data_IF_464431617819
#
_entry.id   IF_464431617819
#
_cell.length_a   1.000
_cell.length_b   1.000
_cell.length_c   1.000
_cell.angle_alpha   90.00
_cell.angle_beta   90.00
_cell.angle_gamma   90.00
#
_symmetry.space_group_name_H-M   'P 1'
#
loop_
_entity.id
_entity.type
_entity.pdbx_description
1 polymer ?
2 non-polymer ?
3 non-polymer ?
4 water ?
#
# COMPACT_ATOMS: atom_id res chain seq x y z
C UNK A 19 8.20 14.95 6.14
N UNK A 20 8.95 14.04 6.76
CA UNK A 20 8.25 13.23 7.71
C UNK A 20 7.91 13.98 9.01
N UNK A 21 6.75 13.65 9.55
CA UNK A 21 6.39 14.08 10.91
C UNK A 21 7.06 13.17 11.91
N UNK A 22 7.84 13.74 12.79
CA UNK A 22 8.57 12.94 13.76
C UNK A 22 7.60 12.52 14.85
N UNK A 23 7.55 11.25 15.18
CA UNK A 23 6.83 10.71 16.31
C UNK A 23 7.84 10.64 17.45
N UNK A 24 7.76 11.49 18.42
CA UNK A 24 8.85 11.59 19.41
C UNK A 24 8.78 10.56 20.49
N UNK A 25 7.59 9.94 20.69
CA UNK A 25 7.77 8.83 21.65
C UNK A 25 6.73 7.74 21.29
N UNK A 26 6.85 6.65 22.00
CA UNK A 26 6.05 5.45 21.78
C UNK A 26 4.77 5.54 22.61
N UNK A 27 3.87 4.61 22.34
CA UNK A 27 2.63 4.45 23.04
C UNK A 27 1.84 5.73 23.15
N UNK A 28 1.87 6.44 22.02
CA UNK A 28 1.22 7.76 21.97
C UNK A 28 0.47 8.04 20.70
N UNK A 29 -0.74 8.57 20.77
CA UNK A 29 -1.53 8.76 19.56
C UNK A 29 -1.29 10.00 18.70
N UNK A 30 -1.10 9.86 17.39
CA UNK A 30 -0.97 10.85 16.32
C UNK A 30 -2.32 10.93 15.57
N UNK A 31 -2.78 12.05 15.08
CA UNK A 31 -3.97 12.21 14.28
C UNK A 31 -3.56 12.56 12.88
N UNK A 32 -4.17 11.92 11.88
CA UNK A 32 -3.96 12.26 10.54
C UNK A 32 -5.23 12.30 9.71
N UNK A 33 -5.07 12.84 8.52
CA UNK A 33 -6.17 13.11 7.64
C UNK A 33 -5.76 12.86 6.18
N UNK A 34 -6.61 12.12 5.44
CA UNK A 34 -6.33 11.79 4.04
C UNK A 34 -7.56 12.06 3.18
N UNK A 35 -7.92 13.33 3.07
CA UNK A 35 -9.09 13.70 2.32
C UNK A 35 -8.71 14.16 0.93
N UNK A 36 -9.41 13.74 -0.08
CA UNK A 36 -9.25 14.20 -1.43
C UNK A 36 -7.82 13.91 -1.91
N UNK A 37 -7.16 14.96 -2.37
CA UNK A 37 -5.83 14.86 -2.93
C UNK A 37 -4.81 14.37 -1.91
N UNK A 38 -5.06 14.47 -0.64
CA UNK A 38 -4.13 14.03 0.39
C UNK A 38 -4.23 12.51 0.50
N UNK A 39 -3.26 11.80 -0.08
CA UNK A 39 -3.27 10.37 -0.15
C UNK A 39 -2.19 9.67 0.66
N UNK A 40 -1.22 10.42 1.12
CA UNK A 40 -0.04 9.92 1.83
C UNK A 40 0.28 10.86 2.98
N UNK A 41 0.56 10.29 4.14
CA UNK A 41 1.16 10.97 5.26
C UNK A 41 2.45 10.25 5.65
N UNK A 42 3.46 11.06 5.97
CA UNK A 42 4.80 10.57 6.24
C UNK A 42 5.17 10.78 7.70
N UNK A 43 5.72 9.74 8.33
CA UNK A 43 6.20 9.79 9.70
C UNK A 43 7.61 9.19 9.83
N UNK A 44 8.27 9.49 10.89
CA UNK A 44 9.48 8.81 11.24
C UNK A 44 9.53 8.61 12.75
N UNK A 45 10.35 7.65 13.15
CA UNK A 45 10.66 7.44 14.54
C UNK A 45 12.03 6.77 14.69
N UNK A 46 12.60 6.86 15.88
CA UNK A 46 13.91 6.27 16.17
C UNK A 46 13.77 5.19 17.22
N UNK A 47 14.39 4.07 16.98
CA UNK A 47 14.55 2.99 17.94
C UNK A 47 15.94 3.07 18.54
N UNK A 48 16.03 3.11 19.86
CA UNK A 48 17.30 3.17 20.55
C UNK A 48 17.64 1.83 21.17
N UNK A 49 16.69 0.99 21.44
CA UNK A 49 16.92 -0.35 22.04
C UNK A 49 16.05 -1.33 21.28
N UNK A 50 16.68 -2.40 20.84
CA UNK A 50 16.04 -3.41 20.04
C UNK A 50 14.80 -3.93 20.73
N UNK A 51 13.76 -4.12 19.90
CA UNK A 51 12.60 -4.81 20.46
C UNK A 51 11.36 -4.67 19.58
N UNK A 52 10.32 -5.38 20.00
CA UNK A 52 9.08 -5.44 19.25
C UNK A 52 8.33 -4.12 19.32
N UNK A 53 7.89 -3.62 18.16
CA UNK A 53 6.98 -2.49 18.10
C UNK A 53 5.69 -3.01 17.53
N UNK A 54 4.61 -2.41 17.99
CA UNK A 54 3.27 -2.68 17.52
C UNK A 54 2.73 -1.39 16.94
N UNK A 55 2.61 -1.31 15.64
CA UNK A 55 2.13 -0.16 14.95
C UNK A 55 0.61 -0.36 14.68
N UNK A 56 -0.18 0.57 15.21
CA UNK A 56 -1.62 0.46 15.15
C UNK A 56 -2.24 1.72 14.58
N UNK A 57 -2.94 1.55 13.47
CA UNK A 57 -3.74 2.61 12.85
C UNK A 57 -5.19 2.30 13.16
N UNK A 58 -5.93 3.30 13.63
CA UNK A 58 -7.37 3.12 13.87
C UNK A 58 -8.09 4.11 12.95
N UNK A 59 -8.93 3.57 12.10
CA UNK A 59 -9.68 4.40 11.17
C UNK A 59 -10.74 5.23 11.90
N UNK A 60 -10.86 6.51 11.57
CA UNK A 60 -11.92 7.34 12.16
C UNK A 60 -13.05 7.49 11.15
N UNK A 61 -12.92 6.96 9.93
CA UNK A 61 -13.90 6.93 8.91
C UNK A 61 -13.69 5.65 8.12
N UNK A 62 -14.68 5.12 7.48
CA UNK A 62 -14.55 3.91 6.67
C UNK A 62 -13.95 4.28 5.34
N UNK A 63 -12.74 3.80 5.05
CA UNK A 63 -12.08 3.97 3.77
C UNK A 63 -10.91 2.99 3.73
N UNK A 64 -10.27 2.94 2.58
CA UNK A 64 -9.16 2.01 2.38
C UNK A 64 -7.82 2.66 2.67
N UNK A 65 -7.30 2.37 3.83
CA UNK A 65 -6.04 2.97 4.31
C UNK A 65 -5.19 1.88 4.94
N UNK A 66 -3.88 1.97 4.77
CA UNK A 66 -2.93 1.07 5.37
C UNK A 66 -1.61 1.80 5.51
N UNK A 67 -0.54 1.04 5.81
CA UNK A 67 0.75 1.68 6.07
C UNK A 67 1.87 0.71 5.70
N UNK A 68 3.03 1.32 5.50
CA UNK A 68 4.27 0.61 5.13
C UNK A 68 5.41 1.21 5.91
N UNK A 69 6.18 0.38 6.59
CA UNK A 69 7.33 0.72 7.39
C UNK A 69 8.61 0.31 6.65
N UNK A 70 9.60 1.20 6.55
CA UNK A 70 10.87 0.83 6.00
C UNK A 70 11.96 1.49 6.81
N UNK A 71 13.09 0.79 6.97
CA UNK A 71 14.19 1.39 7.71
C UNK A 71 14.96 2.42 6.86
N UNK A 72 15.57 3.38 7.55
CA UNK A 72 16.51 4.28 6.90
C UNK A 72 17.72 3.47 6.40
N UNK A 73 18.18 2.53 7.20
CA UNK A 73 19.47 1.93 6.79
C UNK A 73 19.50 1.25 5.42
C UNK A 77 14.44 -4.42 3.62
N UNK A 78 14.19 -4.92 4.83
CA UNK A 78 12.91 -5.53 5.13
C UNK A 78 11.85 -4.47 5.35
N UNK A 79 10.72 -4.63 4.67
CA UNK A 79 9.63 -3.69 4.95
C UNK A 79 8.48 -4.45 5.59
N UNK A 80 7.65 -3.74 6.31
CA UNK A 80 6.52 -4.28 7.06
C UNK A 80 5.26 -3.52 6.67
N UNK A 81 4.18 -4.27 6.51
CA UNK A 81 2.89 -3.73 6.13
C UNK A 81 1.86 -3.89 7.25
N UNK A 82 0.95 -2.92 7.31
CA UNK A 82 -0.21 -3.08 8.18
C UNK A 82 -1.13 -4.21 7.71
N UNK A 83 -1.73 -4.88 8.65
CA UNK A 83 -2.72 -5.89 8.36
C UNK A 83 -4.12 -5.33 8.71
N UNK A 84 -5.01 -5.33 7.72
CA UNK A 84 -6.28 -4.62 7.80
C UNK A 84 -7.25 -5.55 8.48
N UNK A 85 -7.75 -5.18 9.66
CA UNK A 85 -8.75 -5.94 10.42
C UNK A 85 -9.88 -4.96 10.80
N UNK A 86 -10.77 -4.78 9.83
CA UNK A 86 -11.85 -3.82 10.02
C UNK A 86 -11.34 -2.40 10.19
N UNK A 87 -11.64 -1.87 11.37
CA UNK A 87 -11.25 -0.53 11.71
C UNK A 87 -9.80 -0.35 12.11
N UNK A 88 -9.11 -1.46 12.40
CA UNK A 88 -7.73 -1.42 12.87
C UNK A 88 -6.82 -1.95 11.75
N UNK A 89 -5.68 -1.31 11.60
CA UNK A 89 -4.67 -1.74 10.62
C UNK A 89 -3.37 -1.79 11.38
N UNK A 90 -2.87 -2.98 11.66
CA UNK A 90 -1.79 -3.08 12.65
C UNK A 90 -0.82 -4.20 12.29
N UNK A 91 0.35 -4.19 12.91
CA UNK A 91 1.29 -5.30 12.81
C UNK A 91 2.36 -5.11 13.88
N UNK A 92 3.05 -6.17 14.18
CA UNK A 92 4.14 -6.24 15.14
C UNK A 92 5.42 -6.63 14.43
N UNK A 93 6.53 -6.02 14.80
CA UNK A 93 7.82 -6.37 14.18
C UNK A 93 8.94 -6.03 15.13
N UNK A 94 9.93 -6.91 15.22
CA UNK A 94 11.12 -6.66 16.03
C UNK A 94 12.12 -5.77 15.30
N UNK A 95 12.38 -4.61 15.85
CA UNK A 95 13.23 -3.62 15.16
C UNK A 95 14.55 -3.45 15.88
N UNK A 96 15.64 -3.40 15.10
CA UNK A 96 16.95 -3.02 15.56
C UNK A 96 17.07 -1.51 15.77
N UNK A 97 18.03 -1.02 16.54
CA UNK A 97 18.21 0.42 16.67
C UNK A 97 18.45 1.06 15.32
N UNK A 98 17.89 2.26 15.18
CA UNK A 98 17.98 3.01 13.94
C UNK A 98 16.74 3.86 13.72
N UNK A 99 16.76 4.56 12.61
CA UNK A 99 15.65 5.37 12.18
C UNK A 99 14.78 4.60 11.23
N UNK A 100 13.46 4.82 11.40
CA UNK A 100 12.46 4.19 10.59
C UNK A 100 11.51 5.21 10.00
N UNK A 101 11.05 4.93 8.81
CA UNK A 101 10.07 5.73 8.08
C UNK A 101 8.77 4.92 7.93
N UNK A 102 7.67 5.63 8.22
CA UNK A 102 6.32 5.03 8.22
C UNK A 102 5.45 5.84 7.31
N UNK A 103 5.01 5.22 6.22
CA UNK A 103 4.12 5.81 5.25
C UNK A 103 2.70 5.34 5.51
N UNK A 104 1.78 6.25 5.80
CA UNK A 104 0.35 5.95 5.88
C UNK A 104 -0.26 6.38 4.57
N UNK A 105 -0.96 5.49 3.88
CA UNK A 105 -1.45 5.87 2.56
C UNK A 105 -2.81 5.22 2.32
N UNK A 106 -3.58 5.85 1.44
CA UNK A 106 -4.88 5.32 1.06
C UNK A 106 -4.84 4.63 -0.29
N UNK A 107 -5.74 3.67 -0.46
CA UNK A 107 -5.99 2.99 -1.69
C UNK A 107 -7.45 3.10 -2.14
N UNK A 108 -8.36 3.61 -1.33
CA UNK A 108 -9.72 3.84 -1.74
C UNK A 108 -10.35 4.87 -0.84
N UNK A 109 -11.15 5.79 -1.40
CA UNK A 109 -11.92 6.71 -0.56
C UNK A 109 -11.05 7.79 0.09
N UNK A 110 -11.61 8.31 1.19
CA UNK A 110 -11.04 9.39 1.95
C UNK A 110 -11.46 9.26 3.41
N UNK A 111 -10.61 9.73 4.34
CA UNK A 111 -10.97 9.75 5.72
C UNK A 111 -9.79 10.11 6.60
N UNK A 112 -10.05 10.03 7.88
CA UNK A 112 -9.13 10.35 8.96
C UNK A 112 -8.77 9.13 9.75
N UNK A 113 -7.67 9.24 10.51
CA UNK A 113 -7.19 8.12 11.26
C UNK A 113 -6.42 8.57 12.50
N UNK A 114 -6.18 7.64 13.40
CA UNK A 114 -5.26 7.80 14.49
C UNK A 114 -4.16 6.74 14.34
N UNK A 115 -2.99 7.05 14.84
CA UNK A 115 -1.82 6.21 14.70
C UNK A 115 -1.03 6.17 15.99
N UNK A 116 -0.63 4.95 16.40
CA UNK A 116 0.19 4.71 17.57
C UNK A 116 1.34 3.78 17.19
N UNK A 117 2.54 4.10 17.62
CA UNK A 117 3.67 3.19 17.55
C UNK A 117 3.92 2.74 18.99
N UNK A 118 3.47 1.56 19.33
CA UNK A 118 3.54 1.03 20.70
C UNK A 118 4.83 0.25 20.86
N UNK A 119 5.41 0.31 22.07
CA UNK A 119 6.65 -0.45 22.31
C UNK A 119 6.78 -0.76 23.78
C UNK B 5 -27.69 6.75 -4.07
N UNK B 6 -26.59 7.51 -3.96
CA UNK B 6 -25.28 6.93 -4.36
C UNK B 6 -24.49 6.44 -3.16
N UNK B 7 -24.17 5.16 -3.15
CA UNK B 7 -23.49 4.66 -1.96
C UNK B 7 -22.05 5.13 -2.00
N UNK B 8 -21.49 5.27 -0.81
CA UNK B 8 -20.11 5.68 -0.73
C UNK B 8 -19.18 4.75 -1.53
N UNK B 9 -19.29 3.45 -1.42
CA UNK B 9 -18.39 2.56 -2.15
C UNK B 9 -18.50 2.76 -3.65
N UNK B 10 -19.68 3.14 -4.15
CA UNK B 10 -19.76 3.39 -5.60
C UNK B 10 -19.05 4.69 -5.98
N UNK B 11 -19.09 5.71 -5.16
CA UNK B 11 -18.31 6.95 -5.36
C UNK B 11 -16.84 6.61 -5.36
N UNK B 12 -16.42 5.76 -4.39
CA UNK B 12 -15.03 5.37 -4.30
C UNK B 12 -14.54 4.58 -5.49
N UNK B 13 -15.35 3.61 -5.90
CA UNK B 13 -14.95 2.82 -7.06
C UNK B 13 -14.98 3.61 -8.36
N UNK B 14 -15.91 4.55 -8.53
CA UNK B 14 -15.84 5.44 -9.69
C UNK B 14 -14.60 6.27 -9.69
N UNK B 15 -14.17 6.75 -8.52
CA UNK B 15 -12.90 7.48 -8.46
C UNK B 15 -11.73 6.57 -8.85
N UNK B 16 -11.76 5.33 -8.40
CA UNK B 16 -10.69 4.40 -8.75
C UNK B 16 -10.67 4.09 -10.25
N UNK B 17 -11.84 3.90 -10.85
CA UNK B 17 -11.90 3.67 -12.29
C UNK B 17 -11.41 4.88 -13.06
N UNK B 18 -11.74 6.09 -12.58
CA UNK B 18 -11.31 7.33 -13.23
C UNK B 18 -9.77 7.39 -13.30
N UNK B 19 -9.07 7.00 -12.26
CA UNK B 19 -7.61 7.16 -12.14
C UNK B 19 -6.89 6.01 -12.88
N UNK B 20 -7.51 4.84 -13.04
CA UNK B 20 -6.80 3.62 -13.38
C UNK B 20 -6.47 3.52 -14.85
N UNK B 21 -5.28 3.02 -15.12
CA UNK B 21 -4.91 2.49 -16.41
C UNK B 21 -5.38 1.07 -16.50
N UNK B 22 -6.21 0.75 -17.49
CA UNK B 22 -6.69 -0.57 -17.69
C UNK B 22 -5.55 -1.45 -18.23
N UNK B 23 -5.29 -2.55 -17.56
CA UNK B 23 -4.34 -3.55 -18.06
C UNK B 23 -5.15 -4.47 -18.94
N UNK B 24 -4.90 -4.45 -20.24
CA UNK B 24 -5.83 -5.10 -21.18
C UNK B 24 -5.89 -6.62 -21.12
N UNK B 25 -4.78 -7.20 -20.72
CA UNK B 25 -4.69 -8.64 -20.70
C UNK B 25 -3.68 -9.03 -19.65
N UNK B 26 -3.83 -10.27 -19.21
CA UNK B 26 -2.78 -10.91 -18.45
C UNK B 26 -1.53 -11.06 -19.32
N UNK B 27 -0.40 -11.37 -18.68
CA UNK B 27 0.84 -11.70 -19.42
C UNK B 27 1.17 -10.58 -20.40
N UNK B 28 1.03 -9.36 -19.93
CA UNK B 28 1.25 -8.16 -20.73
C UNK B 28 2.04 -7.19 -19.90
N UNK B 29 3.22 -6.83 -20.39
CA UNK B 29 4.08 -5.88 -19.69
C UNK B 29 3.55 -4.45 -19.82
N UNK B 30 3.38 -3.81 -18.72
CA UNK B 30 3.03 -2.42 -18.57
C UNK B 30 4.32 -1.67 -18.20
N UNK B 31 4.62 -0.55 -18.84
CA UNK B 31 5.70 0.34 -18.55
C UNK B 31 5.22 1.46 -17.63
N UNK B 32 5.84 1.70 -16.54
CA UNK B 32 5.50 2.83 -15.70
C UNK B 32 6.73 3.38 -15.02
N UNK B 33 6.59 4.47 -14.31
CA UNK B 33 7.66 5.05 -13.54
C UNK B 33 7.07 5.80 -12.34
N UNK B 34 7.90 5.92 -11.32
CA UNK B 34 7.59 6.69 -10.14
C UNK B 34 8.76 7.64 -9.91
N UNK B 35 8.88 8.64 -10.77
CA UNK B 35 9.95 9.57 -10.78
C UNK B 35 9.52 10.84 -10.09
N UNK B 36 10.33 11.37 -9.18
CA UNK B 36 9.98 12.63 -8.56
C UNK B 36 8.69 12.54 -7.79
N UNK B 37 7.81 13.51 -8.03
CA UNK B 37 6.55 13.60 -7.27
C UNK B 37 5.47 12.67 -7.83
N UNK B 38 5.75 11.85 -8.82
CA UNK B 38 4.85 10.77 -9.22
C UNK B 38 5.10 9.59 -8.30
N UNK B 39 4.35 9.52 -7.19
CA UNK B 39 4.56 8.55 -6.17
C UNK B 39 3.64 7.35 -6.23
N UNK B 40 2.60 7.42 -7.07
CA UNK B 40 1.55 6.44 -7.19
C UNK B 40 1.18 6.29 -8.67
N UNK B 41 1.03 5.05 -9.13
CA UNK B 41 0.48 4.70 -10.40
C UNK B 41 -0.70 3.76 -10.18
N UNK B 42 -1.74 3.93 -10.96
CA UNK B 42 -3.02 3.24 -10.75
C UNK B 42 -3.35 2.35 -11.91
N UNK B 43 -3.73 1.11 -11.65
CA UNK B 43 -4.11 0.15 -12.64
C UNK B 43 -5.40 -0.57 -12.26
N UNK B 44 -5.99 -1.25 -13.25
CA UNK B 44 -7.06 -2.19 -13.02
C UNK B 44 -6.97 -3.36 -13.94
N UNK B 45 -7.56 -4.46 -13.57
CA UNK B 45 -7.67 -5.60 -14.45
C UNK B 45 -8.92 -6.41 -14.11
N UNK B 46 -9.30 -7.30 -15.00
CA UNK B 46 -10.47 -8.13 -14.88
C UNK B 46 -10.14 -9.59 -14.98
N UNK B 47 -10.60 -10.41 -14.06
CA UNK B 47 -10.47 -11.85 -14.06
C UNK B 47 -11.79 -12.44 -14.55
N UNK B 48 -11.73 -13.36 -15.53
CA UNK B 48 -12.88 -14.09 -15.97
C UNK B 48 -13.02 -15.46 -15.32
N UNK B 49 -11.91 -16.14 -15.10
CA UNK B 49 -11.86 -17.49 -14.55
C UNK B 49 -11.01 -17.50 -13.28
N UNK B 50 -11.54 -18.02 -12.20
CA UNK B 50 -10.85 -18.12 -10.94
C UNK B 50 -9.52 -18.82 -11.13
N UNK B 51 -8.47 -18.31 -10.54
CA UNK B 51 -7.18 -18.95 -10.67
C UNK B 51 -6.10 -18.12 -10.05
N UNK B 52 -4.89 -18.70 -10.02
CA UNK B 52 -3.72 -18.03 -9.49
C UNK B 52 -3.17 -17.02 -10.46
N UNK B 53 -2.88 -15.85 -9.94
CA UNK B 53 -2.23 -14.82 -10.67
C UNK B 53 -0.94 -14.48 -9.95
N UNK B 54 0.13 -14.13 -10.69
CA UNK B 54 1.36 -13.70 -10.11
C UNK B 54 1.59 -12.27 -10.60
N UNK B 55 1.35 -11.34 -9.70
CA UNK B 55 1.53 -9.92 -9.99
C UNK B 55 3.00 -9.60 -9.73
N UNK B 56 3.72 -9.18 -10.79
CA UNK B 56 5.16 -9.04 -10.72
C UNK B 56 5.62 -7.71 -11.25
N UNK B 57 6.29 -6.97 -10.39
CA UNK B 57 6.95 -5.73 -10.76
C UNK B 57 8.45 -5.98 -10.84
N UNK B 58 9.07 -5.49 -11.88
CA UNK B 58 10.52 -5.56 -12.09
C UNK B 58 11.05 -4.12 -12.01
N UNK B 59 11.92 -3.87 -11.03
CA UNK B 59 12.54 -2.59 -10.87
C UNK B 59 13.67 -2.40 -11.85
N UNK B 60 13.56 -1.41 -12.72
CA UNK B 60 14.63 -1.13 -13.65
C UNK B 60 15.73 -0.30 -13.03
N UNK B 61 15.38 0.40 -11.96
CA UNK B 61 16.27 1.22 -11.15
C UNK B 61 16.06 0.85 -9.70
N UNK B 62 17.10 0.98 -8.87
CA UNK B 62 16.94 0.64 -7.48
C UNK B 62 16.21 1.79 -6.76
N UNK B 63 15.07 1.47 -6.18
CA UNK B 63 14.30 2.37 -5.34
C UNK B 63 13.29 1.54 -4.57
N UNK B 64 12.60 2.21 -3.65
CA UNK B 64 11.65 1.55 -2.76
C UNK B 64 10.26 1.61 -3.35
N UNK B 65 9.84 0.53 -4.00
CA UNK B 65 8.54 0.44 -4.67
C UNK B 65 7.91 -0.87 -4.30
N UNK B 66 6.56 -0.81 -4.15
CA UNK B 66 5.77 -2.00 -3.93
C UNK B 66 4.37 -1.76 -4.48
N UNK B 67 3.44 -2.64 -4.15
CA UNK B 67 2.10 -2.54 -4.70
C UNK B 67 1.08 -3.12 -3.72
N UNK B 68 -0.17 -2.68 -3.91
CA UNK B 68 -1.32 -3.08 -3.10
C UNK B 68 -2.50 -3.33 -4.02
N UNK B 69 -3.07 -4.51 -3.93
CA UNK B 69 -4.22 -4.94 -4.70
C UNK B 69 -5.48 -4.88 -3.84
N UNK B 70 -6.55 -4.26 -4.35
CA UNK B 70 -7.83 -4.33 -3.64
C UNK B 70 -8.95 -4.66 -4.66
N UNK B 71 -9.90 -5.49 -4.29
CA UNK B 71 -10.99 -5.81 -5.22
C UNK B 71 -11.94 -4.64 -5.40
N UNK B 72 -12.59 -4.57 -6.55
CA UNK B 72 -13.75 -3.70 -6.74
C UNK B 72 -14.91 -4.13 -5.82
N UNK B 73 -15.06 -5.46 -5.67
CA UNK B 73 -16.16 -6.04 -4.91
C UNK B 73 -16.35 -5.37 -3.55
N UNK B 74 -17.61 -5.11 -3.21
CA UNK B 74 -18.01 -4.54 -1.95
C UNK B 74 -18.28 -5.66 -0.95
N UNK B 75 -18.02 -6.91 -1.35
CA UNK B 75 -18.23 -8.06 -0.47
C UNK B 75 -16.84 -8.53 -0.05
N UNK B 76 -16.04 -8.95 -1.05
CA UNK B 76 -14.62 -9.18 -0.82
C UNK B 76 -13.86 -7.89 -0.65
N UNK B 77 -13.25 -7.64 0.48
CA UNK B 77 -12.49 -6.42 0.76
C UNK B 77 -11.04 -6.83 1.01
N UNK B 78 -10.66 -8.12 0.80
CA UNK B 78 -9.33 -8.55 1.21
C UNK B 78 -8.22 -8.01 0.28
N UNK B 79 -7.16 -7.49 0.89
CA UNK B 79 -6.11 -6.85 0.09
C UNK B 79 -4.87 -7.72 0.10
N UNK B 80 -4.06 -7.55 -0.98
CA UNK B 80 -2.81 -8.29 -1.16
C UNK B 80 -1.70 -7.30 -1.42
N UNK B 81 -0.52 -7.60 -0.87
CA UNK B 81 0.64 -6.77 -1.01
C UNK B 81 1.77 -7.46 -1.79
N UNK B 82 2.54 -6.66 -2.49
CA UNK B 82 3.76 -7.20 -3.13
C UNK B 82 4.80 -7.58 -2.08
N UNK B 83 5.60 -8.59 -2.42
CA UNK B 83 6.71 -9.03 -1.56
C UNK B 83 8.00 -8.65 -2.25
N UNK B 84 8.79 -7.84 -1.60
CA UNK B 84 10.01 -7.30 -2.18
C UNK B 84 11.12 -8.32 -2.08
N UNK B 85 11.75 -8.64 -3.20
CA UNK B 85 12.90 -9.53 -3.23
C UNK B 85 13.88 -8.99 -4.27
N UNK B 86 14.82 -8.13 -3.86
CA UNK B 86 15.74 -7.50 -4.81
C UNK B 86 14.95 -6.62 -5.77
N UNK B 87 15.24 -6.90 -7.06
CA UNK B 87 14.59 -6.15 -8.13
C UNK B 87 13.20 -6.62 -8.47
N UNK B 88 12.69 -7.68 -7.83
CA UNK B 88 11.35 -8.19 -8.12
C UNK B 88 10.45 -7.88 -6.94
N UNK B 89 9.21 -7.43 -7.22
CA UNK B 89 8.22 -7.25 -6.16
C UNK B 89 6.99 -7.99 -6.62
N UNK B 90 6.68 -9.12 -5.99
CA UNK B 90 5.72 -10.06 -6.57
C UNK B 90 4.88 -10.72 -5.47
N UNK B 91 3.80 -11.34 -5.90
CA UNK B 91 3.05 -12.23 -5.03
C UNK B 91 2.08 -13.01 -5.91
N UNK B 92 1.92 -14.24 -5.55
CA UNK B 92 1.00 -15.16 -6.21
C UNK B 92 -0.24 -15.28 -5.35
N UNK B 93 -1.40 -15.04 -5.91
CA UNK B 93 -2.65 -15.00 -5.19
C UNK B 93 -3.72 -15.59 -6.08
N UNK B 94 -4.59 -16.39 -5.43
CA UNK B 94 -5.76 -16.94 -6.13
C UNK B 94 -6.87 -15.90 -6.12
N UNK B 95 -7.31 -15.48 -7.30
CA UNK B 95 -8.32 -14.47 -7.46
C UNK B 95 -9.56 -15.05 -8.09
N UNK B 96 -10.73 -14.57 -7.56
CA UNK B 96 -12.02 -14.90 -8.17
C UNK B 96 -12.35 -13.93 -9.30
N UNK B 97 -13.29 -14.34 -10.14
CA UNK B 97 -13.74 -13.44 -11.22
C UNK B 97 -14.21 -12.09 -10.71
N UNK B 98 -13.96 -11.07 -11.51
CA UNK B 98 -14.32 -9.71 -11.18
C UNK B 98 -13.20 -8.74 -11.46
N UNK B 99 -13.37 -7.52 -11.05
CA UNK B 99 -12.44 -6.42 -11.29
C UNK B 99 -11.61 -6.16 -10.05
N UNK B 100 -10.31 -5.82 -10.29
CA UNK B 100 -9.38 -5.49 -9.27
C UNK B 100 -8.66 -4.17 -9.58
N UNK B 101 -8.33 -3.45 -8.53
CA UNK B 101 -7.54 -2.24 -8.58
C UNK B 101 -6.16 -2.51 -7.99
N UNK B 102 -5.13 -2.06 -8.70
CA UNK B 102 -3.76 -2.30 -8.34
C UNK B 102 -3.03 -0.97 -8.26
N UNK B 103 -2.59 -0.61 -7.06
CA UNK B 103 -1.83 0.60 -6.79
C UNK B 103 -0.34 0.23 -6.74
N UNK B 104 0.45 0.85 -7.59
CA UNK B 104 1.91 0.73 -7.55
C UNK B 104 2.39 2.02 -6.92
N UNK B 105 3.16 1.96 -5.84
CA UNK B 105 3.55 3.16 -5.13
C UNK B 105 4.95 3.01 -4.56
N UNK B 106 5.53 4.17 -4.27
CA UNK B 106 6.91 4.16 -3.73
C UNK B 106 6.91 4.72 -2.30
N UNK B 107 7.95 4.26 -1.61
CA UNK B 107 8.28 4.70 -0.27
C UNK B 107 9.68 5.28 -0.17
N UNK B 108 10.51 5.16 -1.18
CA UNK B 108 11.82 5.84 -1.18
C UNK B 108 12.32 5.94 -2.60
N UNK B 109 13.10 6.98 -2.86
CA UNK B 109 13.80 7.09 -4.14
C UNK B 109 12.88 7.38 -5.31
N UNK B 110 13.38 7.02 -6.50
CA UNK B 110 12.69 7.23 -7.76
C UNK B 110 13.18 6.17 -8.76
N UNK B 111 12.32 5.75 -9.68
CA UNK B 111 12.77 4.86 -10.70
C UNK B 111 11.65 4.44 -11.65
N UNK B 112 12.09 3.71 -12.66
CA UNK B 112 11.27 3.06 -13.66
C UNK B 112 10.97 1.63 -13.28
N UNK B 113 9.85 1.09 -13.76
CA UNK B 113 9.53 -0.30 -13.52
C UNK B 113 8.76 -0.89 -14.70
N UNK B 114 8.70 -2.22 -14.74
CA UNK B 114 7.81 -2.96 -15.59
C UNK B 114 6.86 -3.79 -14.73
N UNK B 115 5.62 -3.90 -15.16
CA UNK B 115 4.62 -4.63 -14.34
C UNK B 115 3.90 -5.61 -15.24
N UNK B 116 3.70 -6.82 -14.74
CA UNK B 116 2.90 -7.84 -15.37
C UNK B 116 1.90 -8.45 -14.37
N UNK B 117 0.75 -8.80 -14.86
CA UNK B 117 -0.19 -9.64 -14.10
C UNK B 117 -0.19 -10.98 -14.81
N UNK B 118 0.64 -11.91 -14.33
CA UNK B 118 0.83 -13.17 -15.01
C UNK B 118 -0.29 -14.15 -14.63
N UNK B 119 -0.77 -14.91 -15.57
CA UNK B 119 -1.85 -15.86 -15.31
C UNK B 119 -1.74 -17.06 -16.25
X LIG C 1 13.73 2.57 21.82
X LIG D 1 -2.90 14.18 5.91
X LIG E 1 -9.29 -15.16 -16.95
X LIG F 1 1.78 7.76 -11.07
X LIG G 1 4.13 6.82 -12.96
#
# INVERSE_FOLDING_TARGET
GGPGNEKLKEKENNDSSDKATVIPNFNTTMQGSLLGDDSRDYYSFEVKEEGEVNIELDKKDEFGVTWTLHPESNINDRITYGQVDGNKVSNKVKLRPGKYYLLVYKYSGSGNYELRVNK
GGPGNEKLKEKENNDSSDKATVIPNFNTTMQGSLLGDDSRDYYSFEVKEEGEVNIELDKKDEFGVTWTLHPESNINDRITYGQVDGNKVSNKVKLRPGKYYLLVYKYSGSGNYELRVNK
CL CL
LI LI
CL CL
LI LI
LI LI
#
